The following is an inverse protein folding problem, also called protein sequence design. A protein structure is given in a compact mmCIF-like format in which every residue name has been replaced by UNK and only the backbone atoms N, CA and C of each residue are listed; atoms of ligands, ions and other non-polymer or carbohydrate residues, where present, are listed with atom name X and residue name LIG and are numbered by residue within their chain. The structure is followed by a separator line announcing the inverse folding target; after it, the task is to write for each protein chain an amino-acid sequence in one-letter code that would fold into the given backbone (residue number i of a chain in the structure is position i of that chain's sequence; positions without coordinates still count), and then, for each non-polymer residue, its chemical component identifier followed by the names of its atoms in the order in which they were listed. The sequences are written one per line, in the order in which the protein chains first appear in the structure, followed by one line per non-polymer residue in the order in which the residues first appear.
data_IF_646278383457
#
_entry.id   IF_646278383457
#
_cell.length_a   1.000
_cell.length_b   1.000
_cell.length_c   1.000
_cell.angle_alpha   90.00
_cell.angle_beta   90.00
_cell.angle_gamma   90.00
#
_symmetry.space_group_name_H-M   'P 1'
#
loop_
_entity.id
_entity.type
_entity.pdbx_description
1 polymer ?
#
# COMPACT_ATOMS: atom_id res chain seq x y z
N UNK A 1 14.37 -17.62 29.50
CA UNK A 1 13.42 -16.73 29.07
C UNK A 1 12.31 -16.91 27.75
N UNK A 2 13.06 -16.76 26.96
CA UNK A 2 12.45 -17.17 26.11
C UNK A 2 11.56 -18.62 25.75
N UNK A 3 12.11 -19.84 26.19
CA UNK A 3 11.07 -21.33 26.36
C UNK A 3 10.37 -20.96 27.16
N UNK A 4 10.37 -20.38 28.40
CA UNK A 4 9.14 -20.30 29.03
C UNK A 4 7.97 -19.68 28.31
N UNK A 5 8.02 -18.17 28.04
CA UNK A 5 7.19 -17.69 27.57
C UNK A 5 6.44 -18.73 26.08
N UNK A 6 6.94 -19.27 25.12
CA UNK A 6 6.57 -19.89 24.58
C UNK A 6 5.81 -21.04 24.80
N UNK A 7 6.05 -21.52 26.31
CA UNK A 7 5.04 -22.18 26.78
C UNK A 7 4.05 -22.08 27.16
N UNK A 8 3.61 -21.16 27.85
CA UNK A 8 2.57 -20.33 28.32
C UNK A 8 2.23 -20.30 27.20
N UNK A 9 2.37 -19.44 26.04
CA UNK A 9 1.87 -19.08 24.93
C UNK A 9 1.13 -20.24 24.24
N UNK A 10 1.56 -21.15 24.27
CA UNK A 10 0.79 -22.36 23.46
C UNK A 10 -0.23 -23.05 24.40
N UNK A 11 -0.73 -22.82 25.48
CA UNK A 11 -1.46 -23.54 26.66
C UNK A 11 -3.08 -22.14 26.48
N UNK A 12 -2.87 -21.33 26.20
CA UNK A 12 -3.96 -19.90 26.32
C UNK A 12 -4.72 -20.36 25.18
N UNK A 13 -6.08 -20.09 25.44
CA UNK A 13 -6.95 -19.99 24.53
C UNK A 13 -7.17 -19.00 23.63
N UNK A 14 -6.74 -18.60 21.95
CA UNK A 14 -6.98 -17.94 21.46
C UNK A 14 -7.71 -16.69 21.74
N UNK A 15 -8.82 -16.96 21.97
CA UNK A 15 -10.09 -16.02 22.78
C UNK A 15 -9.44 -14.86 24.10
N UNK A 16 -8.57 -15.46 24.78
CA UNK A 16 -8.02 -14.94 26.20
C UNK A 16 -6.91 -14.20 25.84
N UNK A 17 -5.91 -13.71 24.35
CA UNK A 17 -5.33 -13.13 24.27
C UNK A 17 -5.42 -11.42 24.16
N UNK A 18 -7.37 -11.39 23.99
CA UNK A 18 -7.22 -9.64 23.90
C UNK A 18 -7.19 -8.40 25.04
N UNK A 19 -6.45 -9.29 26.16
CA UNK A 19 -6.38 -8.39 27.53
C UNK A 19 -4.94 -9.22 27.72
N UNK A 20 -3.90 -9.29 26.88
CA UNK A 20 -2.03 -9.49 27.48
C UNK A 20 -1.52 -8.46 27.03
N UNK A 21 -1.41 -7.24 28.20
CA UNK A 21 -0.42 -6.17 27.79
C UNK A 21 0.83 -7.32 28.54
N UNK A 22 1.43 -6.73 26.89
CA UNK A 22 3.24 -7.44 26.86
C UNK A 22 4.06 -6.00 27.56
N UNK A 23 4.21 -6.21 28.28
CA UNK A 23 5.40 -4.82 29.01
C UNK A 23 6.58 -6.14 28.90
N UNK A 24 7.83 -4.74 28.59
CA UNK A 24 9.02 -5.25 29.50
C UNK A 24 9.81 -3.85 30.26
N UNK A 25 10.65 -4.60 31.26
CA UNK A 25 11.80 -3.78 31.95
C UNK A 25 13.10 -3.38 31.12
N UNK A 26 13.09 -1.88 31.03
CA UNK A 26 14.14 -1.39 30.34
C UNK A 26 15.08 -1.68 31.38
N UNK A 27 16.23 -2.07 31.06
CA UNK A 27 17.40 -3.17 32.08
C UNK A 27 18.38 -1.45 32.04
N UNK A 28 18.24 -0.62 31.76
CA UNK A 28 19.03 0.61 31.78
C UNK A 28 17.98 1.41 33.01
N UNK A 29 17.27 1.68 33.06
CA UNK A 29 16.21 2.61 33.61
C UNK A 29 15.49 2.06 34.92
N UNK A 30 15.21 0.45 35.04
CA UNK A 30 14.45 -0.08 35.63
C UNK A 30 12.90 -0.39 35.54
N UNK A 31 12.59 0.69 34.67
CA UNK A 31 11.01 0.82 34.14
C UNK A 31 10.32 0.17 33.58
N UNK A 32 9.27 -0.35 33.68
CA UNK A 32 8.90 -0.99 32.90
C UNK A 32 7.54 -0.29 31.99
N UNK A 33 8.35 -0.80 30.69
CA UNK A 33 7.24 -0.23 29.87
C UNK A 33 6.11 -1.16 28.97
N UNK A 34 5.03 -0.59 28.66
CA UNK A 34 4.12 -1.33 28.43
C UNK A 34 4.35 -1.07 26.44
N UNK A 35 4.44 -2.46 26.11
CA UNK A 35 4.77 -2.24 24.30
C UNK A 35 2.99 -2.04 24.05
N UNK A 36 2.51 -1.17 24.09
CA UNK A 36 1.22 -0.72 23.17
C UNK A 36 1.19 -2.13 21.98
N UNK A 37 0.74 -3.26 22.26
CA UNK A 37 -0.13 -3.76 20.95
C UNK A 37 -0.91 -2.99 20.52
N UNK A 38 -0.69 -2.49 19.21
CA UNK A 38 -1.92 -2.28 18.29
C UNK A 38 -2.81 -2.99 18.26
N UNK A 39 -4.16 -2.77 18.78
CA UNK A 39 -5.10 -3.17 18.59
C UNK A 39 -5.76 -4.13 17.07
N UNK A 40 -5.36 -5.10 17.64
CA UNK A 40 -5.78 -6.10 15.84
C UNK A 40 -7.10 -5.31 15.88
N UNK A 41 -6.88 -4.91 14.78
CA UNK A 41 -8.36 -3.92 14.24
C UNK A 41 -9.12 -5.26 13.77
N UNK A 42 -10.16 -4.87 14.02
CA UNK A 42 -11.16 -6.13 13.55
C UNK A 42 -10.83 -6.97 12.28
N UNK A 43 -9.25 -7.57 12.37
CA UNK A 43 -9.08 -8.19 10.82
C UNK A 43 -9.19 -7.35 9.47
N UNK A 44 -9.37 -6.18 9.75
CA UNK A 44 -9.06 -5.56 8.46
C UNK A 44 -7.53 -5.15 8.13
N UNK A 45 -7.39 -5.24 7.14
CA UNK A 45 -5.91 -4.86 6.25
C UNK A 45 -5.77 -3.75 5.75
N UNK A 46 -6.68 -3.03 5.68
CA UNK A 46 -6.28 -1.34 5.56
C UNK A 46 -6.73 -0.22 6.71
N UNK A 47 -5.51 0.08 7.42
CA UNK A 47 -5.92 0.91 8.62
C UNK A 47 -6.82 2.30 8.74
N UNK A 48 -7.93 2.32 9.57
CA UNK A 48 -8.58 3.71 9.29
C UNK A 48 -7.81 4.95 10.20
N UNK A 49 -6.24 4.67 10.24
CA UNK A 49 -5.49 5.91 10.94
C UNK A 49 -4.43 6.14 9.87
N UNK A 50 -3.75 7.44 10.08
CA UNK A 50 -2.89 7.70 8.73
C UNK A 50 -1.72 6.73 9.20
N UNK A 51 -1.40 6.16 8.09
CA UNK A 51 0.02 5.52 8.86
C UNK A 51 1.35 6.71 8.05
N UNK A 52 2.72 6.09 8.24
CA UNK A 52 3.99 6.88 8.09
C UNK A 52 3.55 7.10 6.54
N UNK A 53 4.24 8.32 5.59
CA UNK A 53 4.25 8.84 4.81
C UNK A 53 5.23 8.06 3.84
N UNK A 54 4.96 7.58 2.72
CA UNK A 54 5.55 6.20 1.90
C UNK A 54 4.41 4.90 1.65
N UNK A 55 3.68 4.94 3.10
CA UNK A 55 2.87 3.95 2.80
C UNK A 55 1.60 3.58 1.83
N UNK A 56 1.08 2.83 1.46
CA UNK A 56 0.11 2.74 0.43
C UNK A 56 -0.27 1.40 0.28
N UNK A 57 -1.70 1.41 -0.10
CA UNK A 57 -2.53 0.04 -0.18
C UNK A 57 -2.84 0.12 -1.87
N UNK A 58 -2.78 -1.12 -2.18
CA UNK A 58 -2.80 -0.99 -3.64
C UNK A 58 -3.99 -2.49 -3.67
N UNK A 59 -4.91 -2.57 -4.68
CA UNK A 59 -5.80 -3.73 -5.11
C UNK A 59 -4.97 -3.96 -6.77
N UNK A 60 -4.97 -5.90 -6.93
CA UNK A 60 -5.46 -5.78 -8.13
C UNK A 60 -4.78 -7.57 -8.15
N UNK A 61 -4.92 -7.38 -9.46
CA UNK A 61 -4.78 -9.17 -9.98
C UNK A 61 -3.19 -9.50 -10.05
N UNK A 62 -3.14 -10.77 -9.29
CA UNK A 62 -1.91 -11.04 -9.05
C UNK A 62 -1.63 -12.12 -10.37
N UNK A 63 -0.43 -12.24 -10.84
CA UNK A 63 0.08 -13.26 -11.78
C UNK A 63 -0.05 -14.49 -11.87
N UNK A 64 -0.51 -14.76 -10.77
CA UNK A 64 -1.54 -16.49 -10.29
C UNK A 64 -2.62 -15.94 -10.88
N UNK A 65 -3.46 -15.37 -11.25
CA UNK A 65 -4.84 -15.09 -11.57
C UNK A 65 -5.75 -14.72 -10.00
N UNK A 66 -5.10 -14.04 -9.04
CA UNK A 66 -5.85 -14.45 -7.71
C UNK A 66 -5.64 -12.96 -7.03
N UNK A 67 -6.93 -12.16 -7.15
CA UNK A 67 -7.11 -10.55 -6.74
C UNK A 67 -6.70 -10.18 -5.46
N UNK A 68 -5.77 -9.49 -4.89
CA UNK A 68 -4.99 -9.28 -3.98
C UNK A 68 -5.11 -7.81 -3.35
N UNK A 69 -4.59 -7.57 -1.88
CA UNK A 69 -4.45 -6.54 -1.24
C UNK A 69 -2.79 -6.50 -0.96
N UNK A 70 -2.38 -5.18 -1.31
CA UNK A 70 -0.48 -5.37 -1.21
C UNK A 70 -0.28 -4.03 -0.26
N UNK A 71 0.21 -3.71 0.93
CA UNK A 71 0.81 -3.06 1.34
C UNK A 71 2.64 -2.65 0.62
N UNK A 72 2.75 -1.40 0.01
CA UNK A 72 3.68 -0.75 -0.58
C UNK A 72 4.40 0.37 0.22
N UNK A 73 5.51 0.29 0.62
CA UNK A 73 6.42 1.10 2.01
C UNK A 73 7.40 1.82 1.11
N UNK A 74 7.57 2.78 1.22
CA UNK A 74 8.72 3.60 0.19
C UNK A 74 9.25 4.82 1.45
N UNK A 75 10.66 4.38 1.31
CA UNK A 75 12.37 4.92 2.04
C UNK A 75 12.72 5.59 1.54
N UNK A 76 12.41 6.80 2.11
CA UNK A 76 14.02 7.41 1.33
C UNK A 76 15.22 7.49 2.58
N UNK A 77 16.45 8.03 1.69
CA UNK A 77 17.63 7.83 2.46
C UNK A 77 18.68 8.72 1.63
N UNK A 78 19.44 9.44 1.70
CA UNK A 78 20.37 10.59 1.32
C UNK A 78 21.27 9.68 0.25
N UNK A 79 21.00 10.02 -0.93
CA UNK A 79 21.52 9.01 -1.80
C UNK A 79 21.88 10.11 -3.54
N UNK A 80 21.54 9.33 -4.59
CA UNK A 80 21.73 9.61 -6.00
C UNK A 80 20.77 9.03 -6.94
N UNK A 81 18.92 9.00 -6.75
CA UNK A 81 18.20 9.26 -7.10
C UNK A 81 18.42 7.41 -7.76
N UNK A 82 18.50 6.24 -6.96
CA UNK A 82 18.52 5.09 -7.42
C UNK A 82 17.06 4.62 -6.37
N UNK A 83 16.74 3.44 -7.22
CA UNK A 83 15.47 2.50 -6.63
C UNK A 83 16.03 1.33 -6.52
N UNK A 84 16.03 1.25 -5.14
CA UNK A 84 16.46 0.02 -4.89
C UNK A 84 14.70 -1.19 -3.81
N UNK A 85 15.02 -2.29 -4.55
CA UNK A 85 14.24 -2.98 -4.32
C UNK A 85 14.34 -4.42 -2.20
N UNK A 86 13.72 -3.72 -1.26
CA UNK A 86 14.15 -5.13 -0.66
C UNK A 86 13.35 -5.23 -0.12
N UNK A 87 13.32 -6.71 1.04
CA UNK A 87 12.37 -7.55 1.64
C UNK A 87 11.69 -7.89 0.06
N UNK A 88 11.86 -8.04 -0.79
CA UNK A 88 11.10 -8.66 -1.88
C UNK A 88 11.47 -10.23 -2.21
N UNK A 89 11.15 -11.26 -1.06
CA UNK A 89 11.68 -12.12 -1.73
C UNK A 89 10.34 -12.85 -2.81
N UNK A 90 9.64 -11.93 -3.31
CA UNK A 90 8.82 -11.86 -4.40
C UNK A 90 9.19 -11.28 -5.86
N UNK A 91 9.76 -9.91 -5.52
CA UNK A 91 10.56 -9.16 -6.68
C UNK A 91 11.70 -9.01 -7.04
N UNK A 92 12.95 -9.88 -6.66
CA UNK A 92 13.77 -10.29 -6.87
C UNK A 92 13.85 -11.55 -7.80
N UNK A 93 12.49 -12.36 -7.38
CA UNK A 93 11.77 -13.84 -8.79
C UNK A 93 10.89 -13.43 -9.08
N UNK A 94 10.27 -11.63 -9.04
CA UNK A 94 8.86 -11.50 -9.74
C UNK A 94 9.18 -11.43 -11.43
N UNK A 95 8.12 -12.08 -11.65
CA UNK A 95 7.89 -11.95 -13.73
C UNK A 95 8.23 -10.51 -13.75
N UNK A 96 9.19 -10.23 -14.86
CA UNK A 96 9.96 -9.17 -15.52
C UNK A 96 8.72 -8.10 -15.91
N UNK A 97 7.44 -8.83 -16.18
CA UNK A 97 6.13 -7.61 -16.57
C UNK A 97 6.00 -6.57 -14.84
N UNK A 98 5.89 -7.53 -13.91
CA UNK A 98 5.81 -7.02 -12.50
C UNK A 98 7.32 -5.85 -11.92
N UNK A 99 8.45 -6.24 -12.35
CA UNK A 99 9.45 -5.15 -12.27
C UNK A 99 9.58 -4.37 -13.58
N UNK A 100 8.91 -4.41 -14.34
CA UNK A 100 8.98 -3.36 -15.66
C UNK A 100 7.29 -2.76 -15.43
N UNK A 101 6.55 -2.32 -14.42
CA UNK A 101 5.65 -1.98 -13.80
C UNK A 101 6.00 -1.04 -13.32
N UNK A 102 6.87 -1.35 -11.57
CA UNK A 102 7.46 -0.70 -10.95
C UNK A 102 8.35 -0.33 -11.29
N UNK A 103 9.41 -0.30 -12.26
CA UNK A 103 10.30 0.64 -13.08
C UNK A 103 9.93 1.57 -13.80
N UNK A 104 8.29 1.52 -13.98
CA UNK A 104 7.80 2.32 -14.98
C UNK A 104 6.99 4.22 -13.75
N UNK A 105 6.59 2.63 -12.83
CA UNK A 105 6.29 4.00 -12.04
C UNK A 105 7.31 5.41 -11.23
N UNK A 106 8.51 4.49 -11.13
CA UNK A 106 9.73 5.19 -10.79
C UNK A 106 10.17 6.35 -11.67
N UNK A 107 10.40 5.52 -12.79
CA UNK A 107 10.76 7.14 -13.87
C UNK A 107 9.38 7.97 -14.07
N UNK A 108 8.20 7.52 -14.01
CA UNK A 108 7.25 8.59 -14.45
C UNK A 108 7.40 9.42 -13.09
N UNK A 109 7.78 8.84 -11.91
CA UNK A 109 7.97 9.91 -10.98
C UNK A 109 9.16 10.66 -10.84
N UNK A 110 9.87 10.42 -11.19
CA UNK A 110 11.40 11.11 -11.68
C UNK A 110 11.20 11.85 -12.60
N UNK A 111 10.41 12.06 -14.00
CA UNK A 111 9.86 12.75 -14.79
C UNK A 111 8.69 14.00 -13.85
N UNK A 112 8.04 13.82 -12.89
CA UNK A 112 7.45 14.80 -12.61
C UNK A 112 7.59 15.39 -11.10
N UNK A 113 8.07 14.50 -10.27
CA UNK A 113 8.45 14.71 -9.07
C UNK A 113 8.04 16.26 -8.76
N UNK A 114 8.94 17.21 -9.90
CA UNK A 114 9.18 18.80 -9.39
C UNK A 114 7.70 19.03 -9.47
N UNK A 115 6.54 18.50 -10.42
CA UNK A 115 5.22 19.27 -10.00
C UNK A 115 4.34 19.05 -8.88
N UNK A 116 5.19 18.05 -7.80
CA UNK A 116 4.16 17.84 -6.93
C UNK A 116 5.08 18.84 -5.37
N UNK A 117 6.39 18.52 -5.47
CA UNK A 117 7.37 18.85 -4.26
C UNK A 117 8.64 19.73 -4.93
N UNK A 118 9.16 20.56 -4.19
CA UNK A 118 10.09 21.36 -4.81
C UNK A 118 11.66 20.36 -4.82
N UNK A 119 11.82 19.66 -3.73
CA UNK A 119 13.07 18.81 -3.26
C UNK A 119 13.50 17.83 -4.61
N UNK A 120 14.68 18.23 -4.66
CA UNK A 120 15.05 17.28 -5.97
C UNK A 120 15.27 15.44 -5.93
N UNK A 121 14.30 14.78 -6.11
CA UNK A 121 14.22 13.58 -6.17
C UNK A 121 15.65 12.83 -6.85
N UNK A 122 16.82 12.96 -7.05
CA UNK A 122 18.26 12.86 -7.41
C UNK A 122 18.79 12.55 -6.25
N UNK A 123 18.25 13.68 -4.94
CA UNK A 123 19.29 13.90 -3.53
C UNK A 123 19.12 12.40 -2.78
N UNK A 124 18.15 11.72 -2.98
CA UNK A 124 17.62 10.56 -2.35
C UNK A 124 18.03 8.89 -3.24
N UNK A 125 18.09 8.02 -2.61
CA UNK A 125 17.87 7.01 -2.60
C UNK A 125 16.25 6.52 -2.15
N UNK A 126 15.45 5.36 -2.82
CA UNK A 126 14.60 4.90 -2.81
C UNK A 126 14.48 3.49 -2.42
N UNK A 127 13.89 2.72 -1.45
CA UNK A 127 14.12 1.38 -1.21
C UNK A 127 12.56 1.16 -1.15
N UNK A 128 11.82 0.38 -2.15
CA UNK A 128 10.76 -0.20 -1.80
C UNK A 128 10.60 -1.43 -1.36
N UNK A 129 9.73 -2.06 -0.18
CA UNK A 129 8.87 -2.63 0.46
C UNK A 129 7.68 -2.90 -0.11
N UNK A 130 7.42 -4.33 -0.17
CA UNK A 130 6.39 -4.93 -1.71
C UNK A 130 6.14 -5.73 -0.82
N UNK A 131 4.77 -5.92 0.29
CA UNK A 131 4.22 -6.53 1.31
C UNK A 131 2.39 -7.03 0.16
N UNK A 132 2.26 -8.36 -0.01
CA UNK A 132 1.61 -9.01 -0.29
C UNK A 132 0.86 -9.80 1.03
N UNK A 133 -0.59 -9.17 1.70
CA UNK A 133 -0.83 -9.09 2.46
C UNK A 133 -1.77 -10.46 2.52
N UNK A 134 -1.97 -10.84 1.99
CA UNK A 134 -3.26 -12.20 1.35
C UNK A 134 -2.27 -13.49 0.82
N UNK A 135 -0.90 -13.21 0.38
CA UNK A 135 -0.19 -14.42 0.11
C UNK A 135 -1.00 -14.47 -1.49
N UNK A 136 -1.32 -13.76 -2.37
CA UNK A 136 -2.12 -14.16 -3.29
C UNK A 136 -1.07 -13.90 -5.07
N UNK A 137 0.01 -13.57 -4.78
CA UNK A 137 1.48 -13.29 -5.50
C UNK A 137 1.45 -11.78 -5.94
N UNK A 138 2.35 -11.67 -6.70
CA UNK A 138 2.64 -10.04 -7.24
C UNK A 138 1.54 -9.94 -8.21
N UNK A 139 1.38 -8.37 -8.39
CA UNK A 139 0.41 -8.18 -8.86
C UNK A 139 1.72 -6.74 -10.01
N UNK A 140 1.03 -6.45 -11.04
CA UNK A 140 1.28 -5.02 -12.39
C UNK A 140 0.24 -4.35 -11.74
N UNK A 141 -1.12 -4.44 -11.38
CA UNK A 141 -1.58 -3.36 -11.36
C UNK A 141 -1.88 -2.84 -10.21
N UNK A 142 -0.31 -2.54 -9.40
CA UNK A 142 -0.41 -1.87 -8.39
C UNK A 142 0.77 -0.85 -8.61
N UNK A 143 1.40 -0.41 -9.79
CA UNK A 143 2.14 0.04 -9.93
C UNK A 143 1.64 1.87 -10.19
N UNK A 144 0.73 2.22 -9.99
CA UNK A 144 -0.33 3.63 -9.71
C UNK A 144 0.62 3.96 -7.93
N UNK A 145 -0.21 2.84 -7.62
CA UNK A 145 0.04 2.91 -6.03
C UNK A 145 1.83 3.10 -5.25
N UNK A 146 2.51 2.56 -5.92
CA UNK A 146 3.71 3.33 -5.95
C UNK A 146 4.48 4.71 -6.36
N UNK A 147 3.56 5.27 -7.60
CA UNK A 147 4.03 6.57 -7.63
C UNK A 147 3.01 7.23 -6.26
N UNK A 148 1.95 7.18 -6.10
CA UNK A 148 1.53 7.94 -5.16
C UNK A 148 2.51 7.62 -3.71
N UNK A 149 3.00 6.11 -3.12
CA UNK A 149 4.04 6.05 -2.42
C UNK A 149 5.59 6.70 -2.68
N UNK A 150 6.03 7.42 -3.19
CA UNK A 150 7.21 7.76 -3.66
C UNK A 150 6.84 8.99 -3.57
N UNK A 151 5.65 9.75 -3.89
CA UNK A 151 5.39 11.32 -3.87
C UNK A 151 4.56 11.44 -2.39
N UNK A 152 4.28 10.29 -1.88
CA UNK A 152 4.14 10.18 -0.60
C UNK A 152 4.99 10.60 0.50
N UNK A 153 6.21 9.45 -0.02
CA UNK A 153 7.70 9.66 0.96
C UNK A 153 8.41 10.94 0.85
N UNK A 154 8.49 11.34 -0.81
CA UNK A 154 9.04 12.75 -0.66
C UNK A 154 8.66 14.26 -0.45
N UNK A 155 7.34 13.42 -0.15
CA UNK A 155 6.97 14.78 0.33
C UNK A 155 6.16 15.25 1.68
N UNK A 156 7.34 14.26 2.39
CA UNK A 156 6.64 13.44 3.45
C UNK A 156 5.27 13.22 4.07
N UNK A 157 4.70 13.28 3.51
CA UNK A 157 3.16 13.97 3.58
C UNK A 157 2.06 12.01 3.15
N UNK A 158 1.75 12.08 4.60
CA UNK A 158 0.63 10.38 4.33
C UNK A 158 -0.25 10.33 3.11
N UNK A 159 -0.63 9.31 2.89
CA UNK A 159 -1.99 9.26 2.11
C UNK A 159 -3.45 9.19 3.05
N UNK A 160 -4.27 9.49 2.56
CA UNK A 160 -5.67 9.65 3.12
C UNK A 160 -5.74 7.95 3.57
N UNK A 161 -6.39 7.99 5.24
CA UNK A 161 -6.33 6.56 5.45
C UNK A 161 -7.79 5.78 5.12
N UNK A 162 -7.84 4.72 5.12
CA UNK A 162 -8.98 3.75 4.39
C UNK A 162 -9.09 3.82 2.77
N UNK A 163 -7.77 3.79 2.30
CA UNK A 163 -8.03 4.16 1.07
C UNK A 163 -6.63 3.12 0.43
N UNK A 164 -7.39 2.65 -0.89
CA UNK A 164 -6.78 1.90 -2.07
C UNK A 164 -6.63 1.85 -3.28
N UNK A 165 -5.43 1.83 -3.85
CA UNK A 165 -5.48 2.43 -5.20
C UNK A 165 -4.96 1.15 -5.88
N UNK A 166 -5.84 1.43 -7.48
CA UNK A 166 -5.65 0.80 -8.27
C UNK A 166 -5.33 0.82 -9.40
N UNK A 167 -4.34 0.57 -10.11
CA UNK A 167 -3.97 1.12 -11.62
C UNK A 167 -2.64 0.99 -11.99
N UNK A 168 -2.68 0.74 -13.17
CA UNK A 168 -1.03 0.21 -13.92
C UNK A 168 -0.46 0.96 -14.70
N UNK A 169 0.78 1.56 -14.28
CA UNK A 169 1.44 2.95 -15.70
C UNK A 169 2.50 1.81 -16.42
N UNK A 170 2.33 2.40 -17.42
CA UNK A 170 3.57 2.01 -18.73
C UNK A 170 4.32 2.59 -18.70
N UNK A 171 5.50 2.19 -19.50
CA UNK A 171 7.00 2.93 -19.48
C UNK A 171 6.95 4.35 -20.38
N UNK A 172 5.88 4.18 -20.94
CA UNK A 172 5.87 5.54 -21.45
C UNK A 172 5.03 6.54 -20.62
N UNK A 173 4.92 6.61 -19.90
CA UNK A 173 3.80 7.11 -18.28
C UNK A 173 2.52 6.66 -18.70
N UNK A 174 1.87 6.47 -19.69
CA UNK A 174 0.55 6.40 -19.70
C UNK A 174 -0.10 5.10 -19.05
N UNK A 175 -1.24 5.34 -19.05
CA UNK A 175 -2.37 4.16 -18.11
C UNK A 175 -2.63 2.81 -19.13
N UNK A 176 -2.68 1.56 -18.65
CA UNK A 176 -3.31 0.78 -18.59
C UNK A 176 -4.45 0.33 -18.29
N UNK A 177 -5.73 -0.46 -19.54
CA UNK A 177 -6.56 -0.71 -19.02
C UNK A 177 -6.95 -1.85 -18.04
N UNK A 178 -7.36 -1.60 -16.44
CA UNK A 178 -7.32 -3.03 -15.44
C UNK A 178 -7.64 -4.37 -16.32
N UNK A 179 -7.22 -5.40 -15.81
CA UNK A 179 -7.38 -6.69 -16.54
C UNK A 179 -8.42 -7.43 -15.36
N UNK A 180 -8.55 -6.96 -14.07
CA UNK A 180 -9.72 -7.47 -13.04
C UNK A 180 -11.03 -6.48 -13.60
N UNK A 181 -12.17 -7.27 -12.66
CA UNK A 181 -13.60 -7.07 -13.08
C UNK A 181 -13.56 -5.99 -11.37
N UNK A 182 -14.36 -5.35 -11.68
CA UNK A 182 -14.61 -4.30 -11.03
C UNK A 182 -15.39 -4.53 -9.65
N UNK A 183 -16.30 -5.68 -9.73
CA UNK A 183 -16.80 -6.09 -9.03
C UNK A 183 -15.61 -7.46 -7.53
N UNK A 184 -14.74 -7.68 -8.31
CA UNK A 184 -13.50 -8.25 -7.53
C UNK A 184 -13.20 -7.31 -6.78
N UNK A 185 -12.82 -6.36 -7.42
CA UNK A 185 -11.84 -5.33 -6.66
C UNK A 185 -12.71 -4.68 -5.64
N UNK A 186 -13.99 -3.85 -5.53
CA UNK A 186 -14.67 -3.40 -4.65
C UNK A 186 -14.60 -4.70 -3.69
N UNK A 187 -15.12 -5.82 -3.85
CA UNK A 187 -15.56 -6.79 -2.90
C UNK A 187 -14.25 -7.42 -2.14
N UNK A 188 -13.06 -7.14 -2.66
CA UNK A 188 -11.71 -7.34 -2.46
C UNK A 188 -11.20 -6.51 -1.15
N UNK A 189 -11.73 -5.20 -1.79
CA UNK A 189 -10.99 -3.82 -0.83
C UNK A 189 -12.09 -3.65 0.18
N UNK A 190 -13.65 -4.05 -0.43
CA UNK A 190 -14.32 -3.72 1.00
C UNK A 190 -13.88 -4.84 2.20
N UNK A 191 -13.72 -5.91 1.91
CA UNK A 191 -13.23 -6.91 2.83
C UNK A 191 -12.20 -6.64 3.83
N UNK A 192 -10.97 -5.76 3.22
CA UNK A 192 -9.39 -5.83 3.74
C UNK A 192 -10.09 -4.03 4.09
N UNK A 193 -11.12 -3.46 4.37
CA UNK A 193 -11.42 -2.53 5.18
C UNK A 193 -11.50 -1.08 4.69
N UNK A 194 -11.31 -1.19 3.21
CA UNK A 194 -10.96 0.26 2.52
C UNK A 194 -12.53 0.69 2.55
N UNK A 195 -12.21 2.37 2.58
CA UNK A 195 -13.38 3.23 2.24
C UNK A 195 -13.58 3.71 1.33
N UNK A 196 -12.45 4.11 0.39
CA UNK A 196 -11.94 4.75 -0.85
C UNK A 196 -11.04 3.76 -1.57
N UNK A 197 -11.60 4.21 -2.75
CA UNK A 197 -10.64 3.50 -3.72
C UNK A 197 -10.28 4.82 -4.77
N UNK A 198 -9.68 4.39 -5.22
CA UNK A 198 -8.98 5.12 -6.25
C UNK A 198 -8.59 4.25 -7.65
N UNK A 199 -9.37 4.90 -8.23
CA UNK A 199 -9.86 4.07 -9.81
C UNK A 199 -9.30 5.26 -11.03
N UNK A 200 -8.44 4.45 -12.44
CA UNK A 200 -8.41 4.94 -13.33
C UNK A 200 -9.89 5.31 -14.00
N UNK A 201 -9.98 6.43 -14.65
CA UNK A 201 -10.98 7.24 -15.23
C UNK A 201 -12.12 6.26 -16.03
N UNK A 202 -11.21 5.34 -16.59
CA UNK A 202 -11.29 5.31 -17.66
C UNK A 202 -12.66 3.47 -17.21
N UNK A 203 -12.17 3.72 -15.64
CA UNK A 203 -13.24 2.46 -15.23
C UNK A 203 -14.68 2.60 -14.89
N UNK A 204 -14.71 4.31 -14.84
CA UNK A 204 -16.12 5.02 -15.04
C UNK A 204 -17.46 4.11 -15.23
N UNK A 205 -17.31 3.83 -16.60
CA UNK A 205 -18.54 3.21 -17.41
C UNK A 205 -18.33 1.57 -16.51
N UNK A 206 -17.40 1.13 -16.29
CA UNK A 206 -18.00 -0.28 -15.63
C UNK A 206 -18.28 -0.07 -14.06
N UNK A 207 -18.00 0.83 -13.15
CA UNK A 207 -18.25 1.35 -11.88
C UNK A 207 -20.11 1.58 -11.93
N UNK A 208 -20.06 2.54 -13.01
CA UNK A 208 -22.03 2.47 -13.10
C UNK A 208 -23.12 0.97 -13.53
N UNK A 209 -21.95 0.48 -13.51
CA UNK A 209 -22.63 -1.28 -13.71
C UNK A 209 -22.86 -1.83 -12.33
N UNK A 210 -21.75 -1.54 -11.43
CA UNK A 210 -21.79 -1.93 -10.21
C UNK A 210 -23.13 -2.38 -9.08
N UNK A 211 -23.62 -3.00 -8.15
CA UNK A 211 -24.33 -2.81 -7.40
C UNK A 211 -24.30 -1.66 -6.52
N UNK A 212 -25.40 -1.14 -5.78
CA UNK A 212 -25.51 0.10 -5.16
C UNK A 212 -24.63 -0.23 -3.67
N UNK A 213 -24.87 -1.29 -3.23
CA UNK A 213 -24.71 -2.15 -2.23
C UNK A 213 -22.86 -2.20 -2.04
N UNK A 214 -22.07 -2.34 -2.81
CA UNK A 214 -20.91 -2.28 -3.45
C UNK A 214 -20.25 -1.03 -3.28
N UNK A 215 -21.44 -0.25 -4.53
CA UNK A 215 -20.75 1.33 -4.26
C UNK A 215 -21.67 2.21 -2.72
N UNK A 216 -21.62 1.55 -1.92
CA UNK A 216 -22.51 2.62 -0.45
C UNK A 216 -21.05 1.84 0.66
N UNK A 217 -20.67 0.65 0.39
CA UNK A 217 -19.41 0.20 1.58
C UNK A 217 -18.07 0.91 0.93
N UNK A 218 -17.50 1.20 -0.40
CA UNK A 218 -16.23 1.80 -1.12
C UNK A 218 -16.68 2.66 -1.63
N UNK A 219 -16.44 3.91 -1.46
CA UNK A 219 -16.44 5.54 -2.09
C UNK A 219 -15.32 4.95 -3.86
N UNK A 220 -15.50 4.92 -4.52
CA UNK A 220 -14.52 5.33 -6.03
C UNK A 220 -14.34 7.04 -5.74
N UNK A 221 -12.89 7.23 -6.17
CA UNK A 221 -12.63 8.48 -6.62
C UNK A 221 -11.87 8.16 -8.00
N UNK A 222 -12.02 9.04 -8.77
CA UNK A 222 -11.54 8.73 -10.45
C UNK A 222 -9.96 9.64 -10.23
N UNK A 223 -9.21 9.01 -10.91
CA UNK A 223 -8.14 9.83 -11.89
C UNK A 223 -7.63 9.67 -13.20
N UNK A 224 -7.19 10.82 -14.04
CA UNK A 224 -6.97 10.51 -15.06
C UNK A 224 -5.44 10.12 -15.68
N UNK A 225 -4.46 10.82 -14.68
CA UNK A 225 -2.88 10.76 -14.88
C UNK A 225 -2.33 10.01 -13.10
N UNK A 226 -1.33 9.47 -12.87
CA UNK A 226 -0.38 8.91 -11.95
C UNK A 226 -0.54 10.34 -11.22
N UNK A 227 -0.01 11.28 -11.69
CA UNK A 227 0.07 12.04 -11.05
C UNK A 227 -1.10 12.65 -10.37
N UNK A 228 -2.26 13.30 -10.52
CA UNK A 228 -3.48 13.26 -9.94
C UNK A 228 -4.01 12.53 -9.16
N UNK A 229 -3.70 10.85 -9.24
CA UNK A 229 -4.19 10.04 -8.34
C UNK A 229 -3.21 9.93 -7.07
N UNK A 230 -1.83 10.56 -7.53
CA UNK A 230 -0.61 11.10 -6.31
C UNK A 230 -1.55 12.45 -5.42
N UNK A 231 -2.23 13.27 -6.18
CA UNK A 231 -2.80 14.60 -5.14
C UNK A 231 -3.95 14.23 -4.54
N UNK A 232 -4.82 13.46 -5.17
CA UNK A 232 -5.65 12.63 -4.81
C UNK A 232 -5.66 12.21 -3.18
N UNK A 233 -4.49 10.77 -3.57
CA UNK A 233 -4.16 10.16 -2.24
C UNK A 233 -3.48 11.22 -0.98
N UNK A 234 -3.11 11.70 -1.58
CA UNK A 234 -2.44 12.99 -0.64
C UNK A 234 -3.30 14.05 0.05
N UNK A 235 -4.48 14.53 -0.51
CA UNK A 235 -5.23 15.17 -0.03
C UNK A 235 -4.50 16.77 -0.37
N UNK A 236 -3.91 16.89 -2.17
CA UNK A 236 -3.19 18.34 -2.20
C UNK A 236 -4.30 19.02 -3.36
N UNK A 237 -4.69 19.89 -3.55
CA UNK A 237 -6.04 20.29 -4.06
C UNK A 237 -5.19 20.42 -5.52
N UNK A 238 -5.90 20.00 -6.11
CA UNK A 238 -5.66 20.14 -8.16
C UNK A 238 -5.33 21.30 -8.57
#
# INVERSE_FOLDING_TARGET
CRRRVKEQLRKMNPAEFSDVALGYIDLDTGVEKIIEVPEISDGTLIPAVFEPAGYVYAVGRSVDNKVGVYRLENKLVEGSGKLSFRNVEGLSGAPKAVRDSITAAFNYFGEHSRKLVSDNFETFDYSLYFNDLQNRGVSEEVSVAEVVGLFSAIASRPAIPSMIVCGRVVMSGGMMPLTTELDEIFVTAANAGAKKILLPEDCRENYEKLSAELKNEVQALFYSTPLEAAKIALGVDS
#
